data_IF_191605911263
#
_entry.id   IF_191605911263
#
_cell.length_a   1.000
_cell.length_b   1.000
_cell.length_c   1.000
_cell.angle_alpha   90.00
_cell.angle_beta   90.00
_cell.angle_gamma   90.00
#
_symmetry.space_group_name_H-M   'P 1'
#
loop_
_entity.id
_entity.type
_entity.pdbx_description
1 polymer ?
#
# COMPACT_ATOMS: atom_id res chain seq x y z
N UNK A 1 -15.37 17.80 3.05
CA UNK A 1 -14.28 17.30 4.54
C UNK A 1 -12.90 17.28 3.43
N UNK A 2 -11.80 17.98 4.69
CA UNK A 2 -10.86 17.54 3.70
C UNK A 2 -10.13 16.13 4.17
N UNK A 3 -9.54 15.37 3.06
CA UNK A 3 -9.05 14.10 2.75
C UNK A 3 -8.12 13.54 3.82
N UNK A 4 -8.38 12.62 4.85
CA UNK A 4 -7.44 11.95 5.74
C UNK A 4 -6.05 11.53 5.25
N UNK A 5 -5.76 11.12 4.07
CA UNK A 5 -5.10 10.71 3.86
C UNK A 5 -4.24 11.14 2.05
N UNK A 6 -3.04 11.03 2.12
CA UNK A 6 -2.70 11.47 1.22
C UNK A 6 -1.70 10.97 0.61
N UNK A 7 -1.37 10.02 -0.18
CA UNK A 7 0.03 9.57 -0.98
C UNK A 7 0.47 10.42 -2.25
N UNK A 8 1.41 10.40 -1.59
CA UNK A 8 2.31 11.17 -3.11
C UNK A 8 3.23 9.83 -3.69
N UNK A 9 3.37 9.87 -4.73
CA UNK A 9 4.29 9.03 -5.40
C UNK A 9 4.46 9.34 -7.03
N UNK A 10 5.61 8.63 -7.80
CA UNK A 10 6.21 8.68 -8.74
C UNK A 10 5.70 7.72 -9.60
N UNK A 11 4.78 7.79 -10.67
CA UNK A 11 4.88 6.74 -11.78
C UNK A 11 6.02 7.36 -12.70
N UNK A 12 6.68 6.10 -12.93
CA UNK A 12 7.96 6.33 -13.91
C UNK A 12 7.60 6.27 -15.64
N UNK A 13 7.42 6.89 -17.00
CA UNK A 13 7.02 6.74 -17.84
C UNK A 13 8.49 6.67 -18.46
N UNK A 14 9.20 5.75 -19.33
CA UNK A 14 9.92 5.96 -19.74
C UNK A 14 11.52 6.72 -18.92
N UNK A 15 11.53 7.85 -19.58
CA UNK A 15 12.37 8.78 -18.97
C UNK A 15 11.99 9.93 -18.14
N UNK A 16 10.64 9.79 -17.69
CA UNK A 16 9.86 10.98 -17.22
C UNK A 16 9.57 10.36 -15.92
N UNK A 17 9.51 10.88 -15.46
CA UNK A 17 8.89 10.52 -13.31
C UNK A 17 7.81 11.72 -13.36
N UNK A 18 7.18 11.50 -13.21
CA UNK A 18 5.48 12.38 -12.97
C UNK A 18 5.21 11.96 -11.99
N UNK A 19 5.47 12.99 -10.84
CA UNK A 19 4.94 13.38 -9.81
C UNK A 19 3.40 13.31 -9.74
N UNK A 20 2.46 11.93 -8.90
CA UNK A 20 1.14 12.15 -8.77
C UNK A 20 1.12 11.72 -7.35
N UNK A 21 -0.74 12.27 -6.67
CA UNK A 21 -0.99 11.73 -5.80
C UNK A 21 -1.97 11.20 -5.58
N UNK A 22 -2.42 10.62 -4.51
CA UNK A 22 -3.97 10.04 -4.38
C UNK A 22 -4.73 10.37 -3.32
N UNK A 23 -5.79 10.90 -2.71
CA UNK A 23 -6.09 11.14 -1.52
C UNK A 23 -7.55 10.34 -1.07
N UNK A 24 -7.71 10.05 0.35
CA UNK A 24 -9.16 9.53 0.90
C UNK A 24 -9.33 9.53 1.74
N UNK A 25 -10.36 9.43 2.74
CA UNK A 25 -10.39 9.51 4.15
C UNK A 25 -10.95 8.64 4.81
N UNK A 26 -10.40 7.09 3.87
CA UNK A 26 -10.39 6.06 4.58
C UNK A 26 -9.04 4.99 4.85
N UNK A 27 -9.22 5.11 5.70
CA UNK A 27 -7.58 4.11 6.32
C UNK A 27 -7.22 2.88 5.28
N UNK A 28 -8.71 2.22 5.38
CA UNK A 28 -8.30 1.05 4.65
C UNK A 28 -7.90 0.94 3.16
N UNK A 29 -8.96 1.81 2.50
CA UNK A 29 -8.29 2.36 0.55
C UNK A 29 -7.27 3.09 1.04
N UNK A 30 -6.40 3.49 2.16
CA UNK A 30 -5.19 4.07 2.03
C UNK A 30 -4.06 2.89 1.82
N UNK A 31 -4.04 2.17 2.54
CA UNK A 31 -3.75 0.57 2.51
C UNK A 31 -3.59 -0.25 1.17
N UNK A 32 -4.66 -0.12 1.09
CA UNK A 32 -4.89 -1.20 -0.93
C UNK A 32 -4.25 0.06 -1.62
N UNK A 33 -4.40 1.22 -1.61
CA UNK A 33 -3.61 1.76 -2.99
C UNK A 33 -2.18 1.36 -2.61
N UNK A 34 -1.69 1.89 -1.73
CA UNK A 34 -0.08 1.32 -1.10
C UNK A 34 0.12 -0.23 -1.51
N UNK A 35 -0.60 -0.72 -1.51
CA UNK A 35 -0.71 -2.29 -2.43
C UNK A 35 -0.76 -2.43 -3.60
N UNK A 36 -1.30 -1.31 -4.29
CA UNK A 36 -1.35 -1.39 -5.67
C UNK A 36 0.41 -0.57 -6.30
N UNK A 37 0.71 0.76 -5.09
CA UNK A 37 1.89 1.04 -5.72
C UNK A 37 2.72 0.12 -5.60
N UNK A 38 3.10 -0.92 -4.77
CA UNK A 38 3.62 -1.73 -4.77
C UNK A 38 4.02 -2.72 -5.69
N UNK A 39 2.73 -3.24 -5.75
CA UNK A 39 2.88 -4.29 -7.24
C UNK A 39 3.16 -3.84 -8.22
N UNK A 40 2.89 -2.61 -8.56
CA UNK A 40 3.26 -1.48 -9.66
C UNK A 40 5.02 -1.38 -9.61
N UNK A 41 5.54 -1.08 -8.64
CA UNK A 41 6.83 -0.88 -8.24
C UNK A 41 6.92 0.49 -8.31
N UNK A 42 5.82 1.51 -8.55
CA UNK A 42 6.04 2.76 -8.14
C UNK A 42 6.77 3.42 -6.72
N UNK A 43 7.48 4.34 -7.02
CA UNK A 43 7.95 5.29 -5.77
C UNK A 43 7.56 5.77 -5.23
N UNK A 44 6.89 5.27 -3.81
CA UNK A 44 6.38 6.17 -2.78
C UNK A 44 7.04 7.39 -2.20
N UNK A 45 6.35 8.90 -2.35
CA UNK A 45 7.43 9.57 -1.86
C UNK A 45 6.96 10.27 -0.32
N UNK A 46 5.60 10.14 -0.27
CA UNK A 46 5.27 10.33 1.24
C UNK A 46 3.61 10.04 1.52
N UNK A 47 3.80 9.61 2.44
CA UNK A 47 2.04 9.48 2.97
C UNK A 47 1.37 10.32 4.57
N UNK A 48 0.62 11.23 3.99
CA UNK A 48 0.38 12.70 4.64
C UNK A 48 -1.07 11.67 5.54
N UNK A 49 -1.12 12.15 6.65
CA UNK A 49 -2.63 12.04 7.27
C UNK A 49 -2.78 14.00 8.01
N UNK A 50 -4.00 14.20 7.50
CA UNK A 50 -4.59 15.80 7.88
C UNK A 50 -3.54 16.77 7.42
N UNK A 51 -3.07 16.47 6.05
CA UNK A 51 -1.87 17.01 5.40
C UNK A 51 -0.76 17.32 6.24
N UNK A 52 -0.09 16.38 6.72
CA UNK A 52 0.88 16.73 7.37
C UNK A 52 1.69 15.19 7.32
N UNK A 53 3.09 14.71 7.00
CA UNK A 53 3.64 13.63 6.86
C UNK A 53 3.38 12.49 8.02
N UNK A 54 3.07 11.06 7.56
CA UNK A 54 3.25 9.97 8.66
C UNK A 54 4.38 10.61 9.41
N UNK A 55 4.26 10.24 10.54
CA UNK A 55 5.90 10.00 11.48
C UNK A 55 5.81 8.30 10.69
N UNK A 56 7.75 8.38 10.82
CA UNK A 56 8.53 7.24 10.28
C UNK A 56 7.87 5.58 10.43
N UNK A 57 8.01 5.48 12.30
CA UNK A 57 6.71 4.47 12.29
C UNK A 57 5.46 3.99 11.90
N UNK A 58 4.71 5.24 11.96
CA UNK A 58 3.50 5.01 10.85
C UNK A 58 3.61 4.72 9.39
N UNK A 59 4.67 5.45 8.93
CA UNK A 59 4.83 4.82 7.20
C UNK A 59 5.14 3.76 7.32
N UNK A 60 6.50 3.50 7.97
CA UNK A 60 6.48 1.60 7.94
C UNK A 60 5.45 0.89 8.04
N UNK A 61 4.39 1.21 9.65
CA UNK A 61 3.87 -0.10 9.10
C UNK A 61 2.70 0.18 8.30
N UNK A 62 2.39 1.08 8.01
CA UNK A 62 1.25 1.12 6.81
C UNK A 62 2.08 0.31 5.19
N UNK A 63 2.99 1.01 5.30
CA UNK A 63 3.75 -0.03 3.91
C UNK A 63 4.17 -1.81 4.31
N UNK A 64 4.15 -2.31 5.42
CA UNK A 64 4.25 -2.99 5.77
C UNK A 64 2.95 -3.88 5.86
N UNK A 65 2.09 -3.66 6.06
CA UNK A 65 0.31 -4.17 6.30
C UNK A 65 0.15 -4.53 4.45
N UNK A 66 0.62 -2.87 3.70
CA UNK A 66 0.23 -3.20 2.31
C UNK A 66 0.66 -4.50 1.93
N UNK A 67 2.40 -4.41 1.98
CA UNK A 67 3.38 -5.84 1.71
C UNK A 67 2.50 -7.17 2.48
N UNK A 68 2.43 -7.36 3.11
CA UNK A 68 1.51 -8.39 3.60
C UNK A 68 0.19 -9.00 2.53
N UNK A 69 -0.74 -7.58 2.33
CA UNK A 69 -1.75 -7.81 1.52
C UNK A 69 -1.21 -8.62 0.13
N UNK A 70 -0.41 -7.55 -0.32
CA UNK A 70 0.49 -8.27 -1.67
C UNK A 70 0.73 -9.30 -1.64
N UNK A 71 1.41 -9.88 -0.47
CA UNK A 71 2.28 -11.49 -0.03
C UNK A 71 0.78 -12.10 -0.15
N UNK A 72 0.11 -12.10 0.84
CA UNK A 72 -0.62 -12.93 1.05
C UNK A 72 -1.56 -13.31 -0.46
N UNK A 73 -2.44 -12.12 -0.82
CA UNK A 73 -2.74 -12.44 -2.42
C UNK A 73 -2.32 -13.04 -3.28
N UNK A 74 -0.57 -13.04 -3.71
CA UNK A 74 0.18 -13.84 -4.62
C UNK A 74 0.00 -15.44 -4.03
N UNK A 75 0.27 -15.21 -2.52
CA UNK A 75 0.36 -16.96 -1.80
C UNK A 75 -0.89 -17.26 -1.99
N UNK A 76 -1.92 -17.04 -1.98
CA UNK A 76 -3.19 -17.75 -2.12
C UNK A 76 -3.70 -18.04 -3.43
N UNK A 77 -3.18 -17.12 -4.64
CA UNK A 77 -3.43 -17.01 -6.04
C UNK A 77 -3.01 -18.44 -6.83
N UNK A 78 -0.91 -18.37 -6.47
CA UNK A 78 -0.41 -19.21 -6.88
C UNK A 78 -0.56 -20.66 -6.47
N UNK A 79 -1.04 -20.85 -5.25
CA UNK A 79 -1.41 -22.00 -4.44
C UNK A 79 -2.47 -22.78 -4.54
N UNK A 80 -4.23 -21.84 -4.94
CA UNK A 80 -4.74 -21.77 -5.31
C UNK A 80 -6.26 -22.50 -3.53
N UNK A 81 -5.30 -21.42 -2.79
CA UNK A 81 -5.79 -21.72 -1.39
C UNK A 81 -6.19 -20.45 -1.11
N UNK A 82 -7.36 -20.59 0.45
CA UNK A 82 -7.90 -19.26 0.97
C UNK A 82 -7.11 -18.68 2.15
N UNK A 83 -7.27 -17.09 2.30
CA UNK A 83 -6.55 -16.86 3.27
C UNK A 83 -6.33 -17.37 4.70
N UNK A 84 -7.15 -18.00 4.71
CA UNK A 84 -7.37 -18.71 6.47
C UNK A 84 -6.37 -19.96 6.19
N UNK A 85 -6.01 -20.11 5.23
CA UNK A 85 -4.97 -21.73 5.43
C UNK A 85 -3.36 -21.09 4.82
N UNK A 86 -3.46 -19.74 4.26
CA UNK A 86 -2.47 -19.13 4.09
C UNK A 86 -2.18 -18.55 5.59
N UNK A 87 -2.64 -17.58 6.01
CA UNK A 87 -2.11 -17.41 7.07
C UNK A 87 -1.99 -18.03 8.12
N UNK A 88 -2.33 -19.33 7.95
CA UNK A 88 -2.07 -20.46 8.87
C UNK A 88 -0.84 -21.30 8.60
N UNK A 89 -0.39 -21.00 7.41
CA UNK A 89 0.93 -21.78 6.90
C UNK A 89 1.71 -20.65 6.89
N UNK A 90 1.78 -19.53 6.58
CA UNK A 90 2.86 -18.79 6.12
C UNK A 90 2.75 -16.96 7.43
N UNK A 91 1.50 -16.83 7.70
CA UNK A 91 1.48 -15.93 8.97
C UNK A 91 1.13 -14.53 8.05
N UNK A 92 1.30 -14.30 7.28
CA UNK A 92 0.45 -13.11 6.20
C UNK A 92 -0.80 -12.64 6.89
N UNK A 93 -0.96 -11.24 7.08
CA UNK A 93 -2.35 -10.53 7.61
C UNK A 93 -2.82 -10.55 6.14
N UNK A 94 -3.84 -11.43 6.03
CA UNK A 94 -5.39 -11.04 5.18
C UNK A 94 -6.08 -9.63 6.04
#
# INVERSE_FOLDING_TARGET
MLPKYTIEYTAQFRRHAQPNHYSTDDPVACEEFVEELLERGFAIRAIKHEGLDLPKPEFDRVVKTAAGMLASKHVCVSLGIKAEEEKYRFGFTA
#
